data_IF_175113689538
#
_entry.id   IF_175113689538
#
_cell.length_a   1.000
_cell.length_b   1.000
_cell.length_c   1.000
_cell.angle_alpha   90.00
_cell.angle_beta   90.00
_cell.angle_gamma   90.00
#
_symmetry.space_group_name_H-M   'P 1'
#
loop_
_entity.id
_entity.type
_entity.pdbx_description
1 polymer ?
#
# COMPACT_ATOMS: atom_id res chain seq x y z
N UNK A 1 20.46 -37.73 -9.22
CA UNK A 1 20.73 -36.92 -7.60
C UNK A 1 20.07 -36.12 -7.21
N UNK A 2 19.40 -36.74 -6.05
CA UNK A 2 18.18 -36.42 -5.36
C UNK A 2 18.72 -35.01 -4.73
N UNK A 3 17.61 -33.30 -4.71
CA UNK A 3 17.92 -32.16 -4.17
C UNK A 3 17.49 -32.51 -2.75
N UNK A 4 18.47 -32.65 -1.50
CA UNK A 4 17.81 -32.76 -0.62
C UNK A 4 16.59 -31.41 -0.11
N UNK A 5 15.62 -32.04 0.26
CA UNK A 5 14.65 -30.75 0.88
C UNK A 5 14.79 -30.42 2.31
N UNK A 6 15.79 -29.15 2.11
CA UNK A 6 15.41 -28.60 2.76
C UNK A 6 14.53 -28.48 4.38
N UNK A 7 14.62 -28.80 5.25
CA UNK A 7 13.65 -29.18 6.35
C UNK A 7 13.27 -27.78 7.03
N UNK A 8 12.01 -27.21 6.65
CA UNK A 8 11.59 -25.86 7.27
C UNK A 8 11.44 -25.94 9.11
N UNK A 9 12.54 -24.46 9.27
CA UNK A 9 12.42 -24.80 10.71
C UNK A 9 11.81 -23.41 11.04
N UNK A 10 10.53 -24.01 11.77
CA UNK A 10 9.50 -22.49 12.42
C UNK A 10 10.56 -21.49 13.27
N UNK A 11 11.65 -21.67 13.96
CA UNK A 11 12.03 -21.13 14.53
C UNK A 11 13.19 -20.05 14.13
N UNK A 12 13.51 -20.08 12.58
CA UNK A 12 14.41 -19.41 11.91
C UNK A 12 13.71 -18.28 11.13
N UNK A 13 12.01 -18.20 11.52
CA UNK A 13 11.90 -17.13 11.23
C UNK A 13 11.78 -15.73 12.00
N UNK A 14 11.90 -14.45 11.16
CA UNK A 14 11.65 -13.69 11.49
C UNK A 14 10.69 -13.19 12.34
N UNK A 15 10.42 -12.40 13.12
CA UNK A 15 8.89 -11.78 13.37
C UNK A 15 8.30 -11.21 12.86
N UNK A 16 6.61 -11.50 12.35
CA UNK A 16 6.21 -10.92 11.46
C UNK A 16 6.52 -9.31 11.85
N UNK A 17 6.65 -8.68 11.38
CA UNK A 17 6.35 -6.91 11.03
C UNK A 17 4.99 -6.56 11.11
N UNK A 18 4.98 -5.79 12.36
CA UNK A 18 3.84 -5.36 12.97
C UNK A 18 3.37 -3.96 12.52
N UNK A 19 2.11 -3.17 12.35
CA UNK A 19 2.25 -1.70 12.22
C UNK A 19 2.57 -1.05 12.90
N UNK A 20 3.00 -1.37 14.40
CA UNK A 20 3.54 -1.14 15.56
C UNK A 20 5.05 -1.25 15.54
N UNK A 21 5.59 -1.28 14.42
CA UNK A 21 6.99 -1.23 14.55
C UNK A 21 7.47 0.05 14.15
N UNK A 22 8.42 0.61 14.85
CA UNK A 22 8.58 2.60 15.03
C UNK A 22 8.67 2.91 13.94
N UNK A 23 8.36 3.76 13.15
CA UNK A 23 8.43 4.27 11.79
C UNK A 23 10.01 4.79 11.95
N UNK A 24 10.66 5.23 10.90
CA UNK A 24 12.01 5.63 11.06
C UNK A 24 11.57 7.00 10.76
N UNK A 25 12.41 7.79 11.86
CA UNK A 25 12.58 9.29 12.40
C UNK A 25 12.80 9.94 10.64
N UNK A 26 11.67 11.01 10.38
CA UNK A 26 11.38 11.29 9.05
C UNK A 26 12.86 12.47 9.00
N UNK A 27 13.17 12.38 7.80
CA UNK A 27 14.39 13.38 7.33
C UNK A 27 13.97 14.47 7.32
N UNK A 28 12.36 14.39 7.15
CA UNK A 28 11.53 16.26 7.37
C UNK A 28 11.66 16.70 8.37
N UNK A 29 12.04 17.54 8.71
CA UNK A 29 11.34 18.86 9.64
C UNK A 29 9.61 19.16 9.47
N UNK A 30 8.55 18.36 9.66
CA UNK A 30 7.40 18.81 8.99
C UNK A 30 6.70 18.70 10.28
N UNK A 31 6.21 19.72 11.08
CA UNK A 31 4.76 20.00 12.05
C UNK A 31 4.06 19.00 11.24
N UNK A 32 3.30 18.10 11.45
CA UNK A 32 2.41 17.15 11.09
C UNK A 32 0.98 17.66 11.53
N UNK A 33 0.95 17.79 12.63
CA UNK A 33 -0.23 18.06 13.47
C UNK A 33 -0.77 19.81 12.71
N UNK A 34 -0.06 20.77 12.50
CA UNK A 34 -0.26 22.25 11.83
C UNK A 34 -0.36 21.75 10.08
N UNK A 35 -0.24 20.96 9.60
CA UNK A 35 -0.24 20.44 8.05
C UNK A 35 -0.90 20.05 7.89
N UNK A 36 -1.82 18.82 9.32
CA UNK A 36 -3.13 18.24 9.12
C UNK A 36 -4.26 19.32 9.49
N UNK A 37 -3.76 20.27 10.27
CA UNK A 37 -5.18 21.38 10.40
C UNK A 37 -5.28 22.17 9.43
N UNK A 38 -4.22 22.60 8.71
CA UNK A 38 -4.32 23.53 7.34
C UNK A 38 -4.69 22.90 6.39
N UNK A 39 -4.56 21.46 6.11
CA UNK A 39 -5.20 20.25 5.16
C UNK A 39 -6.62 20.11 5.21
N UNK A 40 -7.38 19.97 6.54
CA UNK A 40 -8.54 19.55 6.80
C UNK A 40 -9.81 20.20 5.85
N UNK A 41 -9.77 21.69 6.06
CA UNK A 41 -10.48 22.65 5.48
C UNK A 41 -10.42 22.52 4.01
N UNK A 42 -9.53 21.81 3.25
CA UNK A 42 -9.02 21.97 1.86
C UNK A 42 -9.78 20.76 1.07
N UNK A 43 -9.84 20.63 -0.21
CA UNK A 43 -10.26 20.05 -1.05
C UNK A 43 -9.40 18.37 -1.38
N UNK A 44 -10.04 17.35 -1.99
CA UNK A 44 -8.95 16.41 -1.93
C UNK A 44 -7.78 17.30 -3.37
N UNK A 45 -8.04 17.73 -4.11
CA UNK A 45 -7.23 18.31 -4.95
C UNK A 45 -6.16 19.15 -4.49
N UNK A 46 -6.92 20.02 -3.73
CA UNK A 46 -5.48 20.89 -3.16
C UNK A 46 -4.47 20.27 -2.26
N UNK A 47 -5.01 18.95 -1.82
CA UNK A 47 -3.94 18.46 -0.61
C UNK A 47 -3.34 17.91 -1.20
N UNK A 48 -3.44 16.98 -2.50
CA UNK A 48 -2.39 15.97 -3.64
C UNK A 48 -1.84 17.55 -4.15
N UNK A 49 -2.33 18.64 -4.36
CA UNK A 49 -1.36 19.58 -5.34
C UNK A 49 -0.08 19.82 -4.07
N UNK A 50 -0.73 20.21 -2.68
CA UNK A 50 0.60 20.59 -1.62
C UNK A 50 1.35 19.08 -1.84
N UNK A 51 0.79 18.02 -1.79
CA UNK A 51 1.73 16.82 -1.25
C UNK A 51 2.49 16.84 -2.67
N UNK A 52 2.57 16.79 -4.09
CA UNK A 52 2.96 16.88 -5.24
C UNK A 52 4.03 18.04 -5.49
N UNK A 53 3.74 19.13 -4.57
CA UNK A 53 4.58 20.74 -4.39
C UNK A 53 5.81 20.26 -3.74
N UNK A 54 5.29 19.34 -2.45
CA UNK A 54 6.34 19.24 -1.16
C UNK A 54 7.26 18.32 -1.40
N UNK A 55 7.00 16.85 -2.22
CA UNK A 55 7.70 15.58 -2.15
C UNK A 55 8.02 15.07 -3.30
N UNK A 56 6.89 15.54 -4.85
CA UNK A 56 7.61 15.01 -5.89
C UNK A 56 9.11 15.10 -6.05
N UNK A 57 10.06 14.34 -6.70
CA UNK A 57 9.40 12.85 -6.84
C UNK A 57 9.29 12.04 -5.92
N UNK A 58 9.55 11.88 -4.80
CA UNK A 58 9.43 11.24 -3.68
C UNK A 58 8.15 10.54 -3.44
N UNK A 59 6.67 10.81 -3.74
CA UNK A 59 5.62 11.05 -3.88
C UNK A 59 5.21 9.53 -4.19
N UNK A 60 4.36 8.68 -3.51
CA UNK A 60 3.46 7.50 -4.22
C UNK A 60 2.30 7.61 -3.74
N UNK A 61 1.36 6.60 -4.44
CA UNK A 61 0.12 6.79 -4.51
C UNK A 61 -0.67 5.41 -4.56
N UNK A 62 -0.89 5.08 -3.69
CA UNK A 62 -1.70 3.76 -3.16
C UNK A 62 -2.78 3.21 -3.59
N UNK A 63 -2.94 2.62 -4.61
CA UNK A 63 -4.40 2.27 -5.00
C UNK A 63 -4.54 1.04 -4.63
N UNK A 64 -5.70 1.00 -4.44
CA UNK A 64 -7.28 -0.52 -3.81
C UNK A 64 -7.72 -0.51 -5.11
N UNK A 65 -7.75 0.44 -6.41
CA UNK A 65 -8.91 0.16 -7.44
C UNK A 65 -10.38 0.29 -6.79
N UNK A 66 -10.89 0.91 -5.90
CA UNK A 66 -11.86 1.09 -5.36
C UNK A 66 -12.20 2.32 -5.63
N UNK A 67 -13.32 2.84 -5.64
CA UNK A 67 -14.23 4.35 -6.01
C UNK A 67 -13.29 5.44 -5.64
N UNK A 68 -12.65 5.62 -4.40
CA UNK A 68 -11.80 6.80 -4.03
C UNK A 68 -10.74 6.24 -4.59
N UNK A 69 -9.92 5.60 -4.49
CA UNK A 69 -8.59 5.81 -5.28
C UNK A 69 -8.57 6.30 -6.83
N UNK A 70 -9.78 5.37 -7.21
CA UNK A 70 -10.08 6.23 -8.77
C UNK A 70 -10.10 7.28 -9.28
N UNK A 71 -10.50 8.29 -8.22
CA UNK A 71 -11.02 9.81 -7.88
C UNK A 71 -9.59 10.73 -7.39
N UNK A 72 -8.71 9.64 -6.85
CA UNK A 72 -7.42 10.35 -6.22
C UNK A 72 -6.82 10.16 -7.50
N UNK A 73 -6.49 8.84 -7.97
CA UNK A 73 -5.98 8.59 -10.19
C UNK A 73 -5.90 9.58 -10.95
N UNK A 74 -7.58 10.21 -11.17
CA UNK A 74 -7.93 11.04 -11.74
C UNK A 74 -7.58 12.65 -11.31
N UNK A 75 -7.49 12.84 -10.21
CA UNK A 75 -6.88 14.39 -9.64
C UNK A 75 -5.19 14.19 -10.01
N UNK A 76 -4.48 13.22 -9.48
CA UNK A 76 -3.54 13.20 -9.64
C UNK A 76 -2.06 12.85 -10.54
N UNK A 77 -2.82 12.16 -12.29
CA UNK A 77 -2.47 12.49 -13.41
C UNK A 77 -2.57 13.52 -13.98
N UNK A 78 -3.80 14.56 -13.08
CA UNK A 78 -4.05 15.67 -13.86
C UNK A 78 -2.77 16.85 -13.49
N UNK A 79 -2.65 16.85 -11.94
CA UNK A 79 -1.80 17.88 -11.50
C UNK A 79 0.05 17.02 -11.31
N UNK A 80 0.19 16.30 -11.75
CA UNK A 80 1.93 15.36 -12.05
C UNK A 80 1.51 14.26 -12.98
N UNK A 81 1.93 14.43 -13.96
CA UNK A 81 1.46 13.30 -15.38
C UNK A 81 2.50 12.29 -15.60
N UNK A 82 3.83 12.56 -14.44
CA UNK A 82 4.67 11.33 -14.19
C UNK A 82 4.46 10.90 -12.45
N UNK A 83 3.04 11.61 -12.22
CA UNK A 83 3.19 10.66 -10.83
C UNK A 83 3.08 8.78 -10.34
N UNK A 84 3.76 8.44 -9.59
CA UNK A 84 4.02 7.40 -9.38
C UNK A 84 3.05 6.64 -8.48
N UNK A 85 2.22 5.65 -9.18
CA UNK A 85 1.12 4.73 -8.31
C UNK A 85 1.97 3.52 -8.00
N UNK A 86 1.38 2.64 -6.70
CA UNK A 86 1.48 1.11 -6.27
C UNK A 86 0.40 0.87 -6.01
N UNK A 87 0.47 -0.41 -6.00
CA UNK A 87 -0.55 -1.87 -5.56
C UNK A 87 -0.08 -2.61 -4.81
N UNK A 88 -0.93 -3.55 -3.29
CA UNK A 88 -0.32 -4.39 -3.02
C UNK A 88 -0.91 -5.49 -3.65
N UNK A 89 -0.42 -6.64 -4.22
CA UNK A 89 -1.43 -7.31 -5.00
C UNK A 89 -1.42 -8.92 -3.91
N UNK A 90 -2.13 -9.42 -3.74
CA UNK A 90 -2.21 -10.30 -2.58
C UNK A 90 -2.88 -11.54 -3.10
N UNK A 91 -2.66 -11.94 -4.62
CA UNK A 91 -3.33 -12.98 -5.09
C UNK A 91 -4.23 -13.62 -4.86
N UNK A 92 -5.08 -12.85 -4.28
CA UNK A 92 -6.73 -13.15 -4.07
C UNK A 92 -7.47 -11.90 -4.50
N UNK A 93 -7.00 -10.73 -4.93
CA UNK A 93 -8.01 -9.79 -5.58
C UNK A 93 -8.63 -10.12 -6.43
N UNK A 94 -10.18 -9.95 -6.31
CA UNK A 94 -11.11 -9.95 -7.17
C UNK A 94 -10.67 -9.88 -8.81
N UNK A 95 -11.17 -10.66 -9.61
CA UNK A 95 -10.92 -10.51 -11.07
C UNK A 95 -11.31 -9.09 -11.72
N UNK A 96 -12.24 -8.14 -11.30
CA UNK A 96 -12.87 -7.01 -11.34
C UNK A 96 -12.13 -5.96 -10.82
N UNK A 97 -11.07 -6.52 -9.39
CA UNK A 97 -10.41 -5.02 -9.29
C UNK A 97 -9.27 -4.95 -9.96
N UNK A 98 -8.48 -6.13 -10.81
CA UNK A 98 -7.70 -6.04 -11.62
C UNK A 98 -7.76 -5.66 -13.00
N UNK A 99 -9.34 -6.29 -13.34
CA UNK A 99 -9.83 -5.46 -14.91
C UNK A 99 -9.70 -4.09 -14.94
N UNK A 100 -10.28 -3.01 -13.49
CA UNK A 100 -9.98 -1.75 -13.13
C UNK A 100 -8.84 -1.50 -13.10
N UNK A 101 -7.95 -2.12 -12.42
CA UNK A 101 -6.87 -1.32 -12.54
C UNK A 101 -5.84 -1.12 -14.00
N UNK A 102 -6.37 -2.18 -14.93
CA UNK A 102 -6.20 -2.25 -16.22
C UNK A 102 -6.62 -1.15 -17.13
N UNK A 103 -8.26 -1.26 -17.09
CA UNK A 103 -8.60 0.23 -17.32
C UNK A 103 -8.31 1.44 -17.39
N UNK A 104 -7.74 2.00 -15.88
CA UNK A 104 -7.24 2.98 -15.08
C UNK A 104 -6.08 3.07 -16.17
N UNK A 105 -5.10 2.16 -15.95
CA UNK A 105 -3.47 1.96 -16.59
C UNK A 105 -3.80 2.98 -18.42
N UNK A 106 -4.67 2.02 -18.94
CA UNK A 106 -5.30 2.39 -20.44
C UNK A 106 -5.67 3.70 -20.37
N UNK A 107 -6.16 4.41 -19.71
CA UNK A 107 -7.17 5.68 -19.84
C UNK A 107 -6.47 6.79 -19.41
N UNK A 108 -5.36 6.28 -18.73
CA UNK A 108 -4.52 7.40 -18.40
C UNK A 108 -3.58 7.53 -18.97
N UNK A 109 -2.92 6.07 -19.56
CA UNK A 109 -1.52 6.00 -19.98
C UNK A 109 -0.32 6.02 -19.04
N UNK A 110 -0.75 5.39 -17.83
CA UNK A 110 0.20 5.04 -16.44
C UNK A 110 0.50 3.63 -16.19
N UNK A 111 1.13 3.39 -15.31
CA UNK A 111 1.64 2.28 -14.94
C UNK A 111 1.41 2.05 -13.27
N UNK A 112 1.08 0.86 -13.10
CA UNK A 112 0.74 0.58 -11.48
C UNK A 112 1.87 -0.16 -10.81
N UNK A 113 2.65 -0.10 -10.48
CA UNK A 113 4.15 -0.91 -9.32
C UNK A 113 3.17 -1.86 -8.60
N UNK A 114 3.74 -2.83 -9.16
CA UNK A 114 3.07 -4.02 -8.47
C UNK A 114 3.75 -4.60 -6.96
N UNK A 115 3.34 -4.46 -6.02
CA UNK A 115 4.40 -4.79 -4.97
C UNK A 115 3.49 -6.31 -4.06
N UNK A 116 4.61 -7.77 -4.00
CA UNK A 116 3.95 -8.69 -3.80
C UNK A 116 4.87 -9.37 -3.55
N UNK A 117 4.79 -10.55 -2.35
CA UNK A 117 5.60 -10.73 -1.69
C UNK A 117 5.54 -12.45 -1.69
N UNK A 118 5.02 -13.64 -1.24
CA UNK A 118 4.89 -14.87 -1.55
C UNK A 118 3.88 -15.39 -2.37
N UNK A 119 3.70 -16.47 -3.68
CA UNK A 119 2.59 -16.60 -3.89
C UNK A 119 1.68 -17.61 -3.15
N UNK A 120 0.27 -18.02 -3.45
CA UNK A 120 -0.80 -18.89 -2.59
C UNK A 120 -0.30 -20.40 -2.38
N UNK A 121 0.80 -20.57 -3.46
CA UNK A 121 1.12 -21.95 -2.94
C UNK A 121 2.50 -22.05 -2.11
N UNK A 122 2.99 -20.95 -2.19
CA UNK A 122 4.63 -20.69 -1.11
C UNK A 122 3.73 -20.71 0.00
N UNK A 123 2.55 -19.37 0.31
CA UNK A 123 2.31 -19.29 1.83
C UNK A 123 1.84 -20.89 1.95
N UNK A 124 1.10 -21.67 1.18
CA UNK A 124 0.68 -22.95 1.93
C UNK A 124 2.12 -24.08 2.21
N UNK A 125 2.51 -23.86 1.22
CA UNK A 125 3.60 -25.04 1.69
C UNK A 125 4.57 -24.49 2.90
N UNK A 126 4.41 -23.06 3.26
CA UNK A 126 5.52 -22.44 4.46
C UNK A 126 4.58 -22.42 5.77
N UNK A 127 3.18 -21.76 5.49
CA UNK A 127 2.48 -22.01 6.67
C UNK A 127 0.93 -23.03 6.71
N UNK A 128 1.29 -23.91 6.04
CA UNK A 128 -0.37 -24.61 6.00
C UNK A 128 -1.11 -24.23 4.73
N UNK A 129 -2.11 -25.10 4.77
CA UNK A 129 -3.18 -24.38 3.83
C UNK A 129 -4.52 -23.37 4.29
N UNK A 130 -4.91 -22.79 3.87
CA UNK A 130 -5.80 -21.91 4.16
C UNK A 130 -5.75 -20.64 5.35
N UNK A 131 -3.96 -19.81 5.43
CA UNK A 131 -3.50 -19.74 6.66
C UNK A 131 -4.77 -18.35 6.88
N UNK A 132 -5.20 -17.70 6.22
CA UNK A 132 -6.45 -16.58 5.98
C UNK A 132 -7.97 -16.86 7.04
N UNK A 133 -8.36 -18.49 7.07
CA UNK A 133 -8.99 -19.07 7.65
C UNK A 133 -8.48 -19.17 9.44
N UNK A 134 -7.43 -19.64 9.28
CA UNK A 134 -6.43 -20.13 10.52
C UNK A 134 -6.13 -18.93 11.33
N UNK A 135 -5.12 -17.86 10.75
CA UNK A 135 -4.72 -17.20 10.84
C UNK A 135 -4.28 -15.95 10.26
N UNK A 136 -5.66 -14.76 10.28
CA UNK A 136 -5.83 -13.84 9.52
C UNK A 136 -4.63 -12.50 9.46
N UNK A 137 -4.17 -12.61 10.96
CA UNK A 137 -3.07 -11.53 10.76
C UNK A 137 -2.00 -11.84 10.17
N UNK A 138 -1.65 -13.48 10.36
CA UNK A 138 -0.03 -13.62 9.93
C UNK A 138 -0.31 -13.77 8.53
N UNK A 139 -1.54 -13.86 7.80
CA UNK A 139 -1.38 -13.73 6.38
C UNK A 139 -1.86 -12.59 5.97
N UNK A 140 -1.99 -11.74 6.56
CA UNK A 140 -2.33 -9.87 6.43
C UNK A 140 -0.55 -9.51 6.31
N UNK A 141 -0.34 -10.07 7.46
CA UNK A 141 1.30 -9.59 7.50
C UNK A 141 1.63 -9.75 6.42
N UNK A 142 1.79 -11.27 6.41
CA UNK A 142 2.88 -11.53 4.82
C UNK A 142 2.40 -10.90 3.36
N UNK A 143 1.15 -10.59 3.25
CA UNK A 143 0.73 -10.55 1.56
C UNK A 143 0.27 -8.49 1.74
N UNK A 144 0.14 -7.87 2.65
CA UNK A 144 0.21 -7.34 2.80
C UNK A 144 1.17 -5.85 3.62
N UNK A 145 1.48 -6.34 4.65
CA UNK A 145 2.51 -5.27 5.43
C UNK A 145 3.95 -5.49 4.70
N UNK A 146 4.56 -6.36 4.83
CA UNK A 146 5.55 -6.87 4.34
C UNK A 146 5.60 -6.21 2.81
N UNK A 147 4.76 -6.15 1.76
CA UNK A 147 5.01 -5.74 0.59
C UNK A 147 4.58 -4.26 0.49
N UNK A 148 3.96 -3.68 1.58
CA UNK A 148 3.79 -2.06 1.88
C UNK A 148 4.98 -1.40 2.18
N UNK A 149 5.50 -2.13 3.20
CA UNK A 149 7.04 -1.84 3.83
C UNK A 149 8.10 -1.06 3.03
N UNK A 150 8.03 -2.37 1.55
CA UNK A 150 9.27 -2.97 0.71
C UNK A 150 8.67 -1.38 -0.25
N UNK A 151 7.42 -1.11 -0.41
CA UNK A 151 6.73 -0.10 -1.36
C UNK A 151 7.54 1.20 -0.75
N UNK A 152 7.26 1.42 0.69
CA UNK A 152 7.76 2.63 1.19
C UNK A 152 9.12 3.00 1.90
N UNK A 153 9.55 2.13 1.52
CA UNK A 153 11.46 2.14 2.24
C UNK A 153 12.11 2.97 1.21
N UNK A 154 11.79 3.40 -0.13
CA UNK A 154 12.32 4.47 -0.81
C UNK A 154 11.52 5.49 -0.94
N UNK A 155 10.19 5.74 -0.40
CA UNK A 155 9.81 7.01 -0.85
C UNK A 155 9.78 7.86 0.22
N UNK A 156 9.59 9.60 0.30
CA UNK A 156 9.27 10.46 1.34
C UNK A 156 7.99 10.68 1.73
N UNK A 157 7.07 10.50 0.50
CA UNK A 157 5.86 10.67 1.53
C UNK A 157 5.22 9.28 0.67
N UNK A 158 3.59 9.06 0.97
CA UNK A 158 2.67 8.77 -0.01
C UNK A 158 1.32 8.84 0.51
N UNK A 159 0.33 8.61 -0.33
CA UNK A 159 -1.06 9.07 -0.14
C UNK A 159 -2.03 7.64 -0.70
N UNK A 160 -2.71 7.89 0.53
CA UNK A 160 -3.76 6.68 0.47
C UNK A 160 -5.27 7.02 0.07
N UNK A 161 -6.30 6.84 -0.36
CA UNK A 161 -7.55 7.16 -0.60
C UNK A 161 -8.34 6.46 0.08
N UNK A 162 -8.11 6.67 1.84
CA UNK A 162 -8.62 6.25 3.22
C UNK A 162 -9.28 7.19 4.01
N UNK A 163 -10.81 6.81 4.05
CA UNK A 163 -11.23 8.19 4.69
C UNK A 163 -12.06 7.88 5.75
N UNK A 164 -12.10 8.90 6.90
CA UNK A 164 -12.31 8.53 8.20
C UNK A 164 -14.17 7.85 8.37
N UNK A 165 -14.87 8.20 7.90
CA UNK A 165 -16.14 7.35 6.82
C UNK A 165 -16.41 5.93 6.57
N UNK A 166 -14.89 5.18 6.42
CA UNK A 166 -14.89 4.09 5.91
C UNK A 166 -14.85 2.93 7.13
N UNK A 167 -14.64 3.43 8.32
CA UNK A 167 -15.04 2.41 9.52
C UNK A 167 -14.79 2.90 10.72
N UNK A 168 -15.35 2.31 11.96
CA UNK A 168 -15.28 3.04 12.91
C UNK A 168 -13.49 3.32 13.55
N UNK A 169 -12.85 2.29 13.28
CA UNK A 169 -11.98 2.53 13.50
C UNK A 169 -11.09 3.42 12.60
N UNK A 170 -11.43 4.03 11.70
CA UNK A 170 -10.57 4.84 10.94
C UNK A 170 -11.13 6.33 11.14
N UNK A 171 -12.51 6.18 11.90
CA UNK A 171 -12.80 7.75 12.77
C UNK A 171 -12.00 8.39 13.50
N UNK A 172 -10.97 8.11 14.17
CA UNK A 172 -9.94 8.90 14.17
C UNK A 172 -8.90 9.31 13.80
N UNK A 173 -8.81 8.39 12.42
CA UNK A 173 -7.28 9.20 11.82
C UNK A 173 -7.08 10.46 11.98
N UNK A 174 -6.09 10.80 11.73
CA UNK A 174 -5.36 12.31 11.82
C UNK A 174 -5.82 13.23 10.27
#
# INVERSE_FOLDING_TARGET
MAKANARFDPNSMKPLATLTDPVPETAFDIDAEAIAADLEPKSAREALEWAFETFHPGLYIACSFQKTSSVVVDIATKIAPDARFFYLDTDVLFEETYATRDRLAEHYGIEFERYHNITIEEQARRYGDELWKRDPDSCCGIRKVEPMREALSSVEAWVSGIRREDSQHRANAP
#
